data_IF_265100189335
#
_entry.id   IF_265100189335
#
_cell.length_a   1.000
_cell.length_b   1.000
_cell.length_c   1.000
_cell.angle_alpha   90.00
_cell.angle_beta   90.00
_cell.angle_gamma   90.00
#
_symmetry.space_group_name_H-M   'P 1'
#
loop_
_entity.id
_entity.type
_entity.pdbx_description
1 polymer ?
#
# COMPACT_ATOMS: atom_id res chain seq x y z
N UNK A 1 -34.80 -29.34 -41.49
CA UNK A 1 -36.02 -30.49 -41.95
C UNK A 1 -35.30 -31.78 -41.73
N UNK A 2 -36.10 -32.58 -40.69
CA UNK A 2 -36.95 -33.46 -40.66
C UNK A 2 -37.44 -33.55 -39.61
N UNK A 3 -38.73 -33.76 -39.73
CA UNK A 3 -39.77 -33.87 -38.68
C UNK A 3 -40.49 -34.62 -37.93
N UNK A 4 -41.02 -34.59 -36.95
CA UNK A 4 -41.64 -35.28 -36.18
C UNK A 4 -41.04 -35.93 -35.12
N UNK A 5 -41.83 -36.68 -33.65
CA UNK A 5 -42.77 -36.21 -33.17
C UNK A 5 -43.00 -36.20 -31.38
N UNK A 6 -44.12 -35.65 -31.29
CA UNK A 6 -44.80 -35.72 -29.62
C UNK A 6 -44.86 -37.28 -29.50
N UNK A 7 -44.72 -37.23 -27.80
CA UNK A 7 -45.72 -37.50 -26.97
C UNK A 7 -45.65 -37.65 -25.13
N UNK A 8 -46.46 -36.94 -24.83
CA UNK A 8 -46.98 -36.37 -23.58
C UNK A 8 -47.12 -37.78 -22.71
N UNK A 9 -46.69 -37.64 -21.40
CA UNK A 9 -47.54 -37.98 -20.32
C UNK A 9 -47.19 -38.45 -18.93
N UNK A 10 -47.06 -37.05 -17.59
CA UNK A 10 -47.28 -37.18 -16.51
C UNK A 10 -48.58 -37.92 -16.35
N UNK A 11 -49.13 -38.96 -14.79
CA UNK A 11 -48.68 -38.24 -13.70
C UNK A 11 -48.38 -39.56 -12.48
N UNK A 12 -48.19 -38.68 -10.93
CA UNK A 12 -48.21 -39.46 -9.88
C UNK A 12 -47.88 -40.97 -9.75
N UNK A 13 -47.36 -40.78 -8.27
CA UNK A 13 -48.21 -41.42 -7.20
C UNK A 13 -46.99 -41.26 -6.06
N UNK A 14 -46.88 -40.47 -4.58
CA UNK A 14 -46.97 -40.76 -3.83
C UNK A 14 -46.06 -41.83 -2.96
N UNK A 15 -45.36 -41.30 -1.88
CA UNK A 15 -44.75 -42.21 -0.48
C UNK A 15 -44.01 -41.08 0.06
N UNK A 16 -44.78 -40.53 1.47
CA UNK A 16 -44.05 -40.15 2.41
C UNK A 16 -43.91 -40.90 3.66
N UNK A 17 -42.98 -41.02 4.27
CA UNK A 17 -43.07 -40.71 5.78
C UNK A 17 -42.61 -39.67 6.50
N UNK A 18 -43.47 -38.90 7.54
CA UNK A 18 -42.39 -38.06 8.83
C UNK A 18 -41.52 -38.76 9.46
N UNK A 19 -40.83 -38.08 10.73
CA UNK A 19 -40.41 -37.94 11.91
C UNK A 19 -39.02 -37.63 12.03
N UNK A 20 -38.88 -36.59 12.63
CA UNK A 20 -39.16 -35.92 13.84
C UNK A 20 -38.12 -35.84 14.80
N UNK A 21 -36.69 -34.90 15.05
CA UNK A 21 -36.51 -34.80 16.22
C UNK A 21 -35.82 -33.06 16.04
N UNK A 22 -36.29 -32.33 17.25
CA UNK A 22 -35.92 -31.12 17.64
C UNK A 22 -34.46 -31.07 18.11
N UNK A 23 -33.41 -30.68 18.08
CA UNK A 23 -32.77 -30.22 19.49
C UNK A 23 -32.20 -28.87 19.16
N UNK A 24 -32.29 -27.92 20.45
CA UNK A 24 -31.70 -26.75 20.45
C UNK A 24 -29.99 -26.79 20.86
N UNK A 25 -29.75 -25.72 21.05
CA UNK A 25 -28.51 -25.37 21.43
C UNK A 25 -27.10 -24.81 20.56
N UNK A 26 -26.28 -23.79 20.52
CA UNK A 26 -26.04 -22.39 21.28
C UNK A 26 -25.97 -21.75 20.69
N UNK A 27 -26.54 -19.83 21.25
CA UNK A 27 -25.27 -19.24 20.92
C UNK A 27 -24.08 -19.32 21.48
N UNK A 28 -23.09 -18.58 21.41
CA UNK A 28 -21.96 -18.42 22.02
C UNK A 28 -21.10 -17.38 22.15
N UNK A 29 -20.93 -16.67 23.34
CA UNK A 29 -20.58 -15.77 23.75
C UNK A 29 -19.52 -15.01 23.41
N UNK A 30 -18.98 -13.99 23.03
CA UNK A 30 -17.66 -13.21 22.79
C UNK A 30 -17.22 -13.27 23.91
N UNK A 31 -16.27 -13.90 24.23
CA UNK A 31 -14.94 -14.30 25.23
C UNK A 31 -14.41 -12.84 25.24
N UNK A 32 -14.42 -12.03 26.19
CA UNK A 32 -13.81 -10.79 26.54
C UNK A 32 -11.91 -11.04 26.31
N UNK A 33 -11.45 -11.81 26.00
CA UNK A 33 -10.10 -12.83 26.51
C UNK A 33 -9.36 -12.10 25.40
N UNK A 34 -10.17 -10.97 24.00
CA UNK A 34 -9.12 -10.88 23.13
C UNK A 34 -8.19 -9.26 23.46
N UNK A 35 -8.29 -9.12 24.85
CA UNK A 35 -7.79 -7.45 24.66
C UNK A 35 -6.65 -7.46 26.05
N UNK A 36 -5.77 -8.33 26.77
CA UNK A 36 -5.28 -8.68 27.00
C UNK A 36 -4.10 -9.20 26.61
N UNK A 37 -3.95 -9.53 25.13
CA UNK A 37 -2.80 -9.90 24.24
C UNK A 37 -2.24 -8.84 23.60
N UNK A 38 -3.16 -7.76 23.44
CA UNK A 38 -2.38 -6.36 22.84
C UNK A 38 -1.26 -5.92 23.82
N UNK A 39 -1.03 -6.10 24.76
CA UNK A 39 0.04 -5.24 25.58
C UNK A 39 1.10 -5.96 25.92
N UNK A 40 1.25 -7.40 25.95
CA UNK A 40 2.46 -8.38 26.05
C UNK A 40 3.42 -7.67 24.54
N UNK A 41 2.75 -7.29 23.42
CA UNK A 41 3.72 -7.24 21.89
C UNK A 41 4.19 -5.89 21.99
N UNK A 42 4.18 -5.00 23.12
CA UNK A 42 4.61 -3.65 23.19
C UNK A 42 5.54 -3.46 24.46
N UNK A 43 5.66 -4.29 25.14
CA UNK A 43 6.87 -4.33 26.50
C UNK A 43 8.04 -4.91 25.91
N UNK A 44 8.38 -5.99 25.28
CA UNK A 44 9.24 -6.94 24.64
C UNK A 44 10.13 -5.76 23.36
N UNK A 45 10.14 -4.69 23.44
CA UNK A 45 10.77 -4.06 22.34
C UNK A 45 11.77 -3.26 23.67
N UNK A 46 12.08 -3.17 24.84
CA UNK A 46 12.98 -2.80 25.23
C UNK A 46 14.02 -3.89 25.72
N UNK A 47 13.80 -5.16 25.77
CA UNK A 47 14.92 -5.82 26.57
C UNK A 47 14.98 -7.23 25.50
N UNK A 48 16.06 -7.14 24.63
CA UNK A 48 16.82 -7.91 24.34
C UNK A 48 18.35 -7.75 23.67
N UNK A 49 18.61 -7.61 24.66
CA UNK A 49 20.21 -8.08 24.35
C UNK A 49 21.17 -8.63 24.83
N UNK A 50 20.88 -10.17 23.57
CA UNK A 50 21.53 -11.69 23.85
C UNK A 50 22.52 -12.00 22.62
N UNK A 51 23.40 -11.78 22.83
CA UNK A 51 24.26 -12.24 21.33
C UNK A 51 24.18 -13.97 20.89
N UNK A 52 23.66 -14.39 20.21
CA UNK A 52 23.69 -15.78 20.07
C UNK A 52 22.76 -16.88 19.04
N UNK A 53 21.36 -15.99 18.78
CA UNK A 53 20.73 -16.87 18.07
C UNK A 53 21.02 -16.23 16.23
N UNK A 54 21.15 -17.22 15.47
CA UNK A 54 20.91 -17.27 13.97
C UNK A 54 19.57 -16.67 13.83
N UNK A 55 19.04 -15.32 13.50
CA UNK A 55 18.39 -14.79 13.07
C UNK A 55 18.08 -14.98 11.28
N UNK A 56 17.59 -15.96 10.57
CA UNK A 56 17.53 -16.02 9.25
C UNK A 56 16.12 -15.68 9.20
N UNK A 57 16.42 -14.27 9.32
CA UNK A 57 15.23 -13.33 8.57
C UNK A 57 14.39 -13.49 7.64
N UNK A 58 13.19 -13.74 7.87
CA UNK A 58 12.20 -14.17 6.56
C UNK A 58 11.56 -12.78 6.39
N UNK A 59 11.37 -12.30 5.14
CA UNK A 59 11.17 -11.09 4.98
C UNK A 59 9.16 -10.93 5.21
N UNK A 60 8.76 -10.51 5.84
CA UNK A 60 7.51 -9.81 6.43
C UNK A 60 6.80 -9.12 5.24
N UNK A 61 5.57 -8.99 4.89
CA UNK A 61 5.20 -8.58 4.10
C UNK A 61 4.90 -7.35 4.26
N UNK A 62 4.75 -6.57 5.85
CA UNK A 62 4.65 -5.50 6.17
C UNK A 62 5.93 -4.51 5.07
N UNK A 63 5.30 -3.57 4.02
CA UNK A 63 5.92 -3.10 3.49
C UNK A 63 6.76 -1.81 4.01
N UNK A 64 7.57 -1.43 4.65
CA UNK A 64 8.23 -0.41 4.89
C UNK A 64 8.59 -0.48 6.50
N UNK A 65 8.65 -1.86 7.09
CA UNK A 65 8.77 -2.15 8.46
C UNK A 65 9.64 -3.79 8.10
N UNK A 66 10.26 -4.01 9.12
CA UNK A 66 11.20 -4.88 8.92
C UNK A 66 10.57 -5.84 10.37
N UNK A 67 9.48 -6.88 10.05
CA UNK A 67 8.78 -7.32 11.05
C UNK A 67 9.29 -8.60 11.42
N UNK A 68 9.72 -8.69 12.86
CA UNK A 68 10.61 -9.93 13.13
C UNK A 68 9.63 -11.64 12.81
N UNK A 69 8.12 -11.27 12.90
CA UNK A 69 7.32 -12.64 12.33
C UNK A 69 7.20 -12.87 11.21
N UNK A 70 7.01 -14.25 11.08
CA UNK A 70 6.72 -15.03 9.78
C UNK A 70 5.30 -13.98 9.34
N UNK A 71 5.09 -14.02 8.10
CA UNK A 71 3.75 -13.41 7.36
C UNK A 71 2.88 -14.41 7.54
N UNK A 72 3.10 -15.69 7.68
CA UNK A 72 1.45 -16.70 8.00
C UNK A 72 1.26 -16.40 9.23
N UNK A 73 1.95 -15.54 10.31
CA UNK A 73 1.42 -15.34 11.51
C UNK A 73 0.35 -14.01 11.81
N UNK A 74 0.71 -13.21 10.51
CA UNK A 74 -0.26 -12.20 10.49
C UNK A 74 -1.68 -12.20 10.32
N UNK A 75 -2.39 -11.52 10.92
CA UNK A 75 -3.93 -12.10 11.05
C UNK A 75 -4.48 -11.68 9.53
N UNK A 76 -5.05 -13.00 8.95
CA UNK A 76 -5.84 -12.59 7.96
C UNK A 76 -6.87 -12.82 8.33
N UNK A 77 -7.59 -11.56 7.17
CA UNK A 77 -9.21 -11.38 7.01
C UNK A 77 -9.50 -12.27 5.88
N UNK A 78 -9.91 -13.66 5.90
CA UNK A 78 -10.60 -14.13 4.85
C UNK A 78 -12.16 -13.51 4.41
N UNK A 79 -12.01 -13.94 3.14
CA UNK A 79 -12.45 -13.01 2.22
C UNK A 79 -14.00 -13.65 2.01
N UNK A 80 -14.88 -13.87 2.39
CA UNK A 80 -15.90 -14.99 2.24
C UNK A 80 -16.54 -13.45 0.91
N UNK A 81 -16.49 -14.37 -0.20
CA UNK A 81 -17.61 -13.63 -1.66
C UNK A 81 -16.91 -12.81 -2.21
N UNK A 82 -15.27 -12.69 -2.37
CA UNK A 82 -14.54 -11.97 -3.31
C UNK A 82 -14.62 -13.21 -4.64
N UNK A 83 -15.05 -14.21 -4.49
CA UNK A 83 -14.96 -15.58 -5.45
C UNK A 83 -16.35 -15.35 -7.04
N UNK A 84 -17.41 -14.42 -6.43
CA UNK A 84 -18.15 -14.28 -6.89
C UNK A 84 -19.62 -13.60 -6.56
N UNK A 85 -19.53 -12.09 -7.27
CA UNK A 85 -20.68 -11.59 -7.25
C UNK A 85 -20.53 -11.11 -8.55
N UNK A 86 -21.89 -11.56 -9.52
CA UNK A 86 -22.61 -10.34 -10.27
C UNK A 86 -22.42 -8.94 -10.38
N UNK A 87 -21.62 -8.15 -10.85
CA UNK A 87 -21.45 -6.64 -10.52
C UNK A 87 -22.94 -5.81 -10.45
N UNK A 88 -23.34 -5.35 -9.35
CA UNK A 88 -24.25 -5.26 -9.02
C UNK A 88 -24.51 -4.14 -10.19
N UNK A 89 -26.02 -3.96 -11.11
CA UNK A 89 -26.65 -3.52 -12.32
C UNK A 89 -26.09 -1.13 -11.42
N UNK A 90 -25.20 -0.71 -11.24
CA UNK A 90 -24.83 0.56 -11.08
C UNK A 90 -24.64 1.65 -12.07
N UNK A 91 -25.33 2.67 -11.71
CA UNK A 91 -25.62 3.60 -12.65
C UNK A 91 -24.42 4.65 -11.79
N UNK A 92 -24.69 5.98 -12.59
CA UNK A 92 -24.54 6.92 -12.39
C UNK A 92 -25.92 7.85 -11.76
N UNK A 93 -26.97 7.46 -11.77
CA UNK A 93 -27.86 8.09 -10.62
C UNK A 93 -28.27 7.73 -9.70
N UNK A 94 -27.26 6.03 -9.58
CA UNK A 94 -27.82 5.70 -7.76
C UNK A 94 -26.71 6.34 -7.32
N UNK A 95 -25.21 6.40 -7.33
CA UNK A 95 -24.15 7.38 -6.51
C UNK A 95 -24.60 8.76 -6.17
N UNK A 96 -25.24 9.48 -7.10
CA UNK A 96 -26.09 10.46 -6.48
C UNK A 96 -27.50 10.59 -5.24
N UNK A 97 -27.75 9.14 -5.43
CA UNK A 97 -28.62 8.67 -4.20
C UNK A 97 -28.26 8.48 -3.20
N UNK A 98 -27.11 8.62 -3.13
CA UNK A 98 -25.98 7.71 -1.91
C UNK A 98 -26.16 8.76 -0.74
N UNK A 99 -26.20 8.92 0.60
CA UNK A 99 -26.30 9.89 1.44
C UNK A 99 -24.71 10.64 2.08
N UNK A 100 -24.28 11.24 1.05
CA UNK A 100 -22.35 11.41 1.01
C UNK A 100 -22.27 11.67 2.28
N UNK A 101 -23.01 12.48 3.16
CA UNK A 101 -22.28 12.55 4.58
C UNK A 101 -22.45 11.69 5.31
N UNK A 102 -23.69 10.73 5.32
CA UNK A 102 -23.21 9.47 6.12
C UNK A 102 -22.20 8.84 5.68
N UNK A 103 -21.74 8.76 4.44
CA UNK A 103 -20.67 8.18 3.91
C UNK A 103 -19.27 8.33 4.65
N UNK A 104 -19.45 9.83 4.49
CA UNK A 104 -18.07 10.66 4.92
C UNK A 104 -18.01 10.32 6.56
N UNK A 105 -19.06 10.13 7.58
CA UNK A 105 -19.07 9.98 8.87
C UNK A 105 -18.78 8.81 8.78
N UNK A 106 -19.50 7.26 8.26
CA UNK A 106 -18.88 6.03 8.47
C UNK A 106 -17.45 5.74 8.17
N UNK A 107 -16.90 6.55 7.46
CA UNK A 107 -15.50 6.40 6.75
C UNK A 107 -14.76 7.74 7.39
N UNK A 108 -14.97 8.23 8.00
CA UNK A 108 -14.30 9.38 9.00
C UNK A 108 -12.68 9.21 8.90
N UNK A 109 -12.40 7.66 9.66
CA UNK A 109 -11.50 7.71 9.29
C UNK A 109 -10.04 7.38 8.53
N UNK A 110 -10.96 6.98 8.04
CA UNK A 110 -10.53 7.28 6.21
C UNK A 110 -9.43 8.04 5.47
N UNK A 111 -10.91 8.82 5.60
CA UNK A 111 -10.77 10.52 4.70
C UNK A 111 -10.00 11.41 5.83
N UNK A 112 -9.88 11.28 7.01
CA UNK A 112 -8.86 12.28 8.18
C UNK A 112 -7.26 11.55 8.10
N UNK A 113 -7.34 10.49 7.82
CA UNK A 113 -5.66 10.02 7.91
C UNK A 113 -5.21 9.95 6.17
N UNK A 114 -6.17 9.79 5.52
CA UNK A 114 -5.73 10.42 3.85
C UNK A 114 -5.03 11.76 3.88
N UNK A 115 -6.23 12.44 4.45
CA UNK A 115 -5.97 14.35 4.37
C UNK A 115 -4.55 14.55 5.32
N UNK A 116 -4.32 13.38 6.47
CA UNK A 116 -3.31 13.79 7.64
C UNK A 116 -2.19 13.53 6.31
N UNK A 117 -2.22 12.31 6.10
CA UNK A 117 -1.05 11.59 5.13
C UNK A 117 -0.47 13.05 4.04
N UNK A 118 -1.53 13.12 3.06
CA UNK A 118 -1.09 14.30 2.31
C UNK A 118 -0.72 15.24 2.73
N UNK A 119 -1.60 16.17 3.90
CA UNK A 119 -0.87 17.25 4.53
C UNK A 119 0.27 17.02 4.97
N UNK A 120 0.98 15.67 5.82
CA UNK A 120 2.20 15.88 5.97
C UNK A 120 3.18 16.13 4.87
N UNK A 121 2.95 15.74 3.79
CA UNK A 121 3.39 15.30 2.71
C UNK A 121 3.45 17.20 2.07
N UNK A 122 2.65 17.67 2.52
CA UNK A 122 2.55 19.46 2.14
C UNK A 122 3.38 19.62 2.74
N UNK A 123 3.42 19.96 4.16
CA UNK A 123 4.15 20.36 4.91
C UNK A 123 5.98 19.97 4.88
N UNK A 124 5.91 19.09 4.18
CA UNK A 124 7.36 18.57 4.31
C UNK A 124 7.72 19.48 2.65
N UNK A 125 6.59 19.88 1.97
CA UNK A 125 7.26 20.74 0.95
C UNK A 125 7.24 19.25 -0.51
N UNK A 126 7.13 18.35 -0.05
CA UNK A 126 7.41 17.19 -1.05
C UNK A 126 6.19 16.95 -2.11
N UNK A 127 5.36 17.15 -1.56
CA UNK A 127 4.07 17.82 -2.59
C UNK A 127 3.56 19.14 -2.39
N UNK A 128 3.25 20.00 -3.30
CA UNK A 128 2.34 21.31 -3.19
C UNK A 128 0.58 20.70 -2.98
N UNK A 129 0.16 22.05 -2.54
CA UNK A 129 -0.86 21.93 -1.86
C UNK A 129 -2.01 21.90 -3.04
N UNK A 130 -1.86 22.25 -4.08
CA UNK A 130 -2.64 22.37 -5.41
C UNK A 130 -2.47 21.04 -5.89
N UNK A 131 -1.42 20.19 -5.51
CA UNK A 131 -1.69 18.59 -6.32
C UNK A 131 -2.42 18.11 -5.64
N UNK A 132 -3.19 17.94 -4.68
CA UNK A 132 -4.83 17.60 -4.16
C UNK A 132 -5.54 18.47 -4.76
N UNK A 133 -6.27 17.17 -4.92
CA UNK A 133 -8.18 17.58 -5.37
C UNK A 133 -8.33 17.27 -4.20
N UNK A 134 -9.63 18.19 -3.01
CA UNK A 134 -10.41 18.12 -2.16
C UNK A 134 -11.75 17.80 -2.87
N UNK A 135 -12.75 17.08 -1.79
CA UNK A 135 -13.85 17.22 -2.15
C UNK A 135 -14.59 18.92 -2.04
N UNK A 136 -15.40 19.13 -2.46
CA UNK A 136 -15.93 18.77 -3.40
C UNK A 136 -15.49 18.42 -4.96
N UNK A 137 -14.76 19.22 -5.32
CA UNK A 137 -14.05 19.25 -6.57
C UNK A 137 -13.46 17.96 -7.11
N UNK A 138 -13.23 16.98 -6.67
CA UNK A 138 -13.90 15.99 -6.61
C UNK A 138 -14.45 14.57 -7.75
N UNK A 139 -15.23 15.50 -7.48
CA UNK A 139 -17.14 15.28 -8.67
C UNK A 139 -16.98 15.53 -9.51
N UNK A 140 -16.07 16.88 -9.97
CA UNK A 140 -15.92 17.22 -11.60
C UNK A 140 -14.99 16.81 -12.05
N UNK A 141 -14.01 15.72 -12.11
CA UNK A 141 -12.64 15.32 -11.87
C UNK A 141 -12.87 13.40 -12.25
N UNK A 142 -13.40 13.12 -11.35
CA UNK A 142 -13.61 11.49 -11.54
C UNK A 142 -14.22 10.77 -12.48
N UNK A 143 -13.70 10.43 -13.25
CA UNK A 143 -14.58 9.13 -14.65
C UNK A 143 -15.22 8.83 -14.14
N UNK A 144 -17.07 8.93 -13.82
CA UNK A 144 -17.56 7.75 -13.23
C UNK A 144 -17.98 6.94 -13.43
N UNK A 145 -18.36 6.97 -14.98
CA UNK A 145 -18.19 5.96 -16.17
C UNK A 145 -17.51 4.88 -15.69
N UNK A 146 -15.70 4.95 -15.90
CA UNK A 146 -15.31 4.47 -15.40
C UNK A 146 -15.02 3.64 -14.04
N UNK A 147 -15.56 3.90 -13.02
CA UNK A 147 -15.62 3.31 -12.26
C UNK A 147 -17.36 2.15 -12.53
N UNK A 148 -18.19 3.12 -12.82
CA UNK A 148 -19.59 1.60 -12.74
C UNK A 148 -19.28 0.80 -14.03
N UNK A 149 -18.84 1.16 -14.99
CA UNK A 149 -18.74 -0.19 -16.13
C UNK A 149 -17.96 -1.50 -15.26
N UNK A 150 -16.71 -1.14 -14.51
CA UNK A 150 -16.38 -2.24 -13.78
C UNK A 150 -17.21 -2.94 -12.88
N UNK A 151 -18.09 -2.15 -12.30
CA UNK A 151 -19.22 -2.59 -11.49
C UNK A 151 -18.78 -2.02 -9.85
N UNK A 152 -17.89 -0.95 -9.79
CA UNK A 152 -18.08 -0.65 -8.08
C UNK A 152 -19.52 -0.52 -7.61
N UNK A 153 -19.46 -0.59 -6.30
CA UNK A 153 -20.71 -0.37 -5.84
C UNK A 153 -21.27 1.55 -5.83
N UNK A 154 -22.58 2.20 -5.69
CA UNK A 154 -22.54 3.49 -5.28
C UNK A 154 -22.07 3.81 -4.10
N UNK A 155 -22.28 3.34 -3.87
CA UNK A 155 -20.93 3.95 -1.99
C UNK A 155 -20.18 3.30 -2.05
N UNK A 156 -19.66 2.64 -2.69
CA UNK A 156 -17.69 2.43 -2.79
C UNK A 156 -17.50 3.95 -3.59
N UNK A 157 -17.99 4.40 -5.00
CA UNK A 157 -17.93 5.36 -5.63
C UNK A 157 -18.29 6.54 -4.51
N UNK A 158 -19.28 6.91 -4.12
CA UNK A 158 -19.75 7.78 -3.01
C UNK A 158 -18.30 8.31 -2.17
N UNK A 159 -17.96 7.60 -1.27
CA UNK A 159 -16.33 7.12 -0.76
C UNK A 159 -15.31 8.28 -1.72
N UNK A 160 -14.97 6.93 -2.63
CA UNK A 160 -14.21 7.81 -3.30
C UNK A 160 -14.19 8.69 -3.91
N UNK A 161 -15.67 9.72 -3.88
CA UNK A 161 -15.50 10.91 -4.27
C UNK A 161 -15.70 12.13 -3.05
N UNK A 162 -15.77 11.30 -1.61
CA UNK A 162 -15.24 12.06 -0.44
C UNK A 162 -13.65 12.23 -0.37
N UNK A 163 -12.98 11.52 -0.61
CA UNK A 163 -11.61 11.15 -0.17
C UNK A 163 -10.78 12.43 -0.92
N UNK A 164 -10.01 12.71 -0.54
CA UNK A 164 -8.80 13.34 -1.59
C UNK A 164 -8.23 12.84 -2.39
N UNK A 165 -7.69 12.92 -3.37
CA UNK A 165 -6.66 12.71 -4.48
C UNK A 165 -5.43 13.59 -4.79
N UNK A 166 -4.27 12.58 -4.69
CA UNK A 166 -2.90 13.48 -5.65
C UNK A 166 -3.43 13.11 -7.23
N UNK A 167 -2.94 14.47 -7.84
CA UNK A 167 -2.88 14.71 -8.99
C UNK A 167 -2.24 13.74 -10.03
N UNK A 168 -0.71 14.09 -9.41
CA UNK A 168 0.60 13.15 -9.56
C UNK A 168 0.06 11.50 -9.29
N UNK A 169 0.25 10.78 -10.17
CA UNK A 169 0.46 9.54 -9.73
C UNK A 169 1.90 8.91 -10.11
N UNK A 170 2.43 9.49 -10.39
CA UNK A 170 4.11 9.20 -10.32
C UNK A 170 5.16 9.63 -8.55
N UNK A 171 4.21 10.13 -7.81
CA UNK A 171 4.98 10.42 -6.89
C UNK A 171 4.53 9.43 -5.97
N UNK A 172 5.79 8.94 -5.03
CA UNK A 172 5.63 7.84 -4.31
C UNK A 172 4.99 8.65 -3.01
N UNK A 173 4.06 7.90 -1.87
CA UNK A 173 3.04 8.31 -0.58
C UNK A 173 3.55 7.41 0.42
N UNK A 174 4.30 6.25 -0.15
CA UNK A 174 5.12 5.51 0.76
C UNK A 174 6.47 5.12 -0.28
N UNK A 175 7.31 4.26 0.95
CA UNK A 175 8.77 4.35 0.37
C UNK A 175 8.26 2.91 -0.84
N UNK A 176 9.43 2.77 -1.43
CA UNK A 176 10.03 1.18 -2.07
C UNK A 176 8.75 1.29 -3.34
N UNK A 177 8.40 2.72 -4.00
CA UNK A 177 8.13 3.04 -5.23
C UNK A 177 6.40 2.49 -5.37
N UNK A 178 5.99 3.00 -3.63
CA UNK A 178 4.72 2.77 -3.30
C UNK A 178 3.76 4.18 -3.80
N UNK A 179 2.85 4.04 -5.19
CA UNK A 179 2.74 5.10 -5.51
C UNK A 179 1.01 5.32 -5.17
N UNK A 180 0.14 6.69 -5.01
CA UNK A 180 -1.09 6.55 -4.91
C UNK A 180 -1.86 5.99 -6.49
N UNK A 181 -3.05 5.55 -6.20
CA UNK A 181 -3.68 4.82 -7.09
C UNK A 181 -4.25 5.88 -8.11
N UNK A 182 -4.32 6.05 -9.19
CA UNK A 182 -4.24 6.98 -10.44
C UNK A 182 -5.60 7.70 -11.04
N UNK A 183 -6.71 7.58 -9.44
CA UNK A 183 -8.38 7.68 -9.84
C UNK A 183 -8.71 8.74 -10.75
N UNK A 184 -8.08 9.84 -10.37
CA UNK A 184 -8.47 11.12 -11.40
C UNK A 184 -7.58 10.73 -12.81
N UNK A 185 -7.07 10.16 -12.90
CA UNK A 185 -6.48 9.84 -14.71
C UNK A 185 -5.87 8.31 -14.96
N UNK A 186 -7.23 7.27 -15.12
CA UNK A 186 -6.98 5.74 -14.94
C UNK A 186 -6.37 5.61 -16.37
N UNK A 187 -5.73 6.53 -17.35
CA UNK A 187 -5.13 5.70 -18.32
C UNK A 187 -3.80 6.06 -17.81
N UNK A 188 -3.13 6.01 -16.73
CA UNK A 188 -2.11 6.25 -15.99
C UNK A 188 -1.95 4.29 -15.25
N UNK A 189 -3.07 3.50 -15.39
CA UNK A 189 -3.40 2.30 -15.40
C UNK A 189 -2.51 1.55 -16.42
N UNK A 190 -1.23 1.58 -17.17
CA UNK A 190 -0.35 0.70 -17.23
C UNK A 190 -0.80 -0.33 -17.59
N UNK A 191 -1.95 -1.05 -17.86
CA UNK A 191 -2.56 -2.70 -18.26
C UNK A 191 -2.21 -2.98 -19.17
N UNK A 192 -1.35 -4.36 -19.65
CA UNK A 192 -1.03 -4.75 -20.74
C UNK A 192 -2.46 -5.38 -21.73
N UNK A 193 -3.65 -5.43 -20.88
CA UNK A 193 -4.87 -5.83 -21.51
C UNK A 193 -5.11 -4.64 -22.70
N UNK A 194 -4.34 -3.24 -22.16
CA UNK A 194 -5.15 -2.00 -22.63
C UNK A 194 -6.72 -1.92 -22.29
N UNK A 195 -6.97 -2.29 -21.36
CA UNK A 195 -8.45 -2.55 -20.03
C UNK A 195 -7.68 -1.68 -19.13
N UNK A 196 -8.29 -0.18 -18.62
CA UNK A 196 -8.07 0.22 -17.44
C UNK A 196 -9.54 -0.11 -16.49
N UNK A 197 -8.82 -1.67 -15.97
CA UNK A 197 -10.21 -1.82 -15.12
C UNK A 197 -9.45 -1.34 -13.81
N UNK A 198 -10.08 -0.24 -13.16
CA UNK A 198 -9.63 0.36 -11.15
C UNK A 198 -9.86 -0.79 -10.61
N UNK A 199 -10.94 -2.11 -11.02
CA UNK A 199 -10.92 -2.79 -10.15
C UNK A 199 -9.69 -4.31 -10.39
N UNK A 200 -9.30 -4.09 -11.42
CA UNK A 200 -8.44 -5.28 -11.80
C UNK A 200 -7.21 -4.53 -12.77
N UNK A 201 -6.27 -3.29 -11.74
CA UNK A 201 -5.34 -2.56 -12.42
C UNK A 201 -3.58 -3.37 -12.58
N UNK A 202 -3.88 -4.70 -12.45
CA UNK A 202 -2.31 -5.33 -12.92
C UNK A 202 -2.43 -6.21 -13.44
N UNK A 203 -1.15 -6.45 -14.28
CA UNK A 203 -1.11 -7.48 -15.40
C UNK A 203 -0.94 -9.01 -14.99
N UNK A 204 -1.22 -9.13 -15.31
CA UNK A 204 -1.76 -10.82 -14.95
C UNK A 204 -1.30 -11.61 -16.03
N UNK A 205 -0.31 -12.52 -16.06
CA UNK A 205 0.08 -13.89 -17.13
C UNK A 205 -0.68 -14.55 -17.74
N UNK A 206 -1.76 -14.78 -16.38
CA UNK A 206 -2.76 -15.76 -16.31
C UNK A 206 -4.18 -15.23 -16.48
N UNK A 207 -5.05 -15.88 -17.11
CA UNK A 207 -6.44 -15.51 -17.75
C UNK A 207 -7.39 -15.45 -16.47
N UNK A 208 -6.88 -15.45 -15.22
CA UNK A 208 -7.45 -15.56 -14.22
C UNK A 208 -8.32 -14.07 -13.92
N UNK A 209 -9.30 -13.78 -13.28
CA UNK A 209 -9.93 -12.96 -12.91
C UNK A 209 -9.81 -12.28 -11.62
N UNK A 210 -8.62 -11.32 -11.45
CA UNK A 210 -8.30 -10.56 -10.64
C UNK A 210 -9.15 -9.50 -9.84
N UNK A 211 -9.95 -9.13 -10.28
CA UNK A 211 -10.99 -8.15 -10.09
C UNK A 211 -11.57 -7.84 -8.58
N UNK A 212 -11.35 -7.20 -7.69
CA UNK A 212 -11.32 -6.90 -6.26
C UNK A 212 -12.53 -6.58 -6.25
N UNK A 213 -13.57 -6.58 -4.77
CA UNK A 213 -14.54 -7.30 -4.75
C UNK A 213 -15.40 -5.37 -5.13
N UNK A 214 -17.08 -5.16 -5.58
CA UNK A 214 -17.48 -3.94 -6.47
C UNK A 214 -17.07 -2.49 -4.75
N UNK A 215 -17.08 -3.64 -3.74
CA UNK A 215 -16.97 -2.79 -2.29
C UNK A 215 -15.94 -2.19 -1.96
N UNK A 216 -14.67 -2.68 -2.71
CA UNK A 216 -12.99 -1.98 -2.25
C UNK A 216 -12.38 -1.58 -2.59
N UNK A 217 -11.56 -0.90 -3.04
CA UNK A 217 -10.48 -0.27 -3.87
C UNK A 217 -9.35 -0.24 -3.47
N UNK A 218 -8.34 0.36 -4.09
CA UNK A 218 -6.61 0.43 -3.98
C UNK A 218 -6.62 1.73 -3.76
N UNK A 219 -5.97 1.69 -2.68
CA UNK A 219 -5.18 3.58 -2.26
C UNK A 219 -4.09 3.33 -2.77
N UNK A 220 -3.18 2.63 -3.07
CA UNK A 220 -2.10 2.06 -3.55
C UNK A 220 -1.64 1.49 -4.73
N UNK A 221 -0.61 1.66 -4.88
CA UNK A 221 -0.26 0.89 -6.74
C UNK A 221 1.29 0.33 -6.64
N UNK A 222 1.79 -0.24 -7.14
CA UNK A 222 3.28 0.13 -7.49
C UNK A 222 3.41 0.52 -8.42
N UNK A 223 5.01 1.00 -8.82
CA UNK A 223 5.20 1.04 -10.56
C UNK A 223 5.86 0.74 -11.52
N UNK A 224 4.94 0.69 -12.47
CA UNK A 224 4.64 -0.05 -14.06
C UNK A 224 5.88 -0.85 -14.33
N UNK A 225 7.47 0.04 -14.04
CA UNK A 225 8.24 -1.09 -14.15
C UNK A 225 8.48 -2.43 -13.18
N UNK A 226 7.98 -2.12 -11.93
CA UNK A 226 8.20 -3.56 -11.20
C UNK A 226 7.51 -4.76 -12.17
N UNK A 227 7.71 -5.95 -11.78
CA UNK A 227 7.61 -7.17 -12.12
C UNK A 227 6.14 -6.94 -10.65
N UNK A 228 5.40 -7.71 -11.15
CA UNK A 228 4.09 -8.29 -10.59
C UNK A 228 4.09 -8.42 -9.16
N UNK A 229 4.80 -7.81 -8.38
CA UNK A 229 4.62 -8.44 -7.20
C UNK A 229 3.89 -7.67 -6.23
N UNK A 230 3.01 -7.82 -5.78
CA UNK A 230 1.52 -7.30 -5.25
C UNK A 230 2.27 -6.93 -3.60
N UNK A 231 3.24 -7.10 -3.06
CA UNK A 231 3.37 -6.81 -1.94
C UNK A 231 3.11 -5.75 -1.39
N UNK A 232 3.04 -4.62 -2.35
CA UNK A 232 3.09 -2.90 -2.15
C UNK A 232 1.61 -1.92 -2.62
N UNK A 233 0.67 -3.42 -2.70
CA UNK A 233 -0.79 -2.71 -3.18
C UNK A 233 -1.73 -2.43 -1.73
N UNK A 234 -1.98 -1.29 -1.18
CA UNK A 234 -2.80 -1.47 -0.59
C UNK A 234 -4.53 -0.82 -0.60
N UNK A 235 -5.34 -1.98 -0.26
CA UNK A 235 -6.37 -2.09 -0.75
C UNK A 235 -7.64 -1.91 0.36
N UNK A 236 -8.07 -0.99 0.53
CA UNK A 236 -9.79 -0.76 1.42
C UNK A 236 -10.63 -1.50 1.19
N UNK A 237 -11.06 -2.16 2.30
CA UNK A 237 -12.73 -3.04 2.26
C UNK A 237 -13.65 -2.17 2.72
N UNK A 238 -14.50 -1.50 2.25
CA UNK A 238 -15.85 -0.42 2.73
C UNK A 238 -16.11 -1.18 3.73
N UNK A 239 -16.51 -2.79 3.97
CA UNK A 239 -17.08 -2.87 4.40
C UNK A 239 -16.46 -3.23 6.19
N UNK A 240 -15.49 -3.66 6.18
CA UNK A 240 -14.61 -3.93 7.43
C UNK A 240 -13.70 -2.43 7.95
N UNK A 241 -14.08 -1.49 7.08
CA UNK A 241 -13.20 -0.35 6.93
C UNK A 241 -12.08 -0.52 7.39
N UNK A 242 -11.33 -1.13 6.65
CA UNK A 242 -9.91 -1.84 7.32
C UNK A 242 -8.75 -1.73 5.73
N UNK A 243 -8.18 -1.33 5.50
CA UNK A 243 -6.94 -1.28 5.11
C UNK A 243 -6.09 -2.36 4.77
N UNK A 244 -5.43 -2.93 4.04
CA UNK A 244 -4.78 -4.65 4.51
C UNK A 244 -3.72 -4.58 2.87
N UNK A 245 -2.91 -5.32 3.02
CA UNK A 245 -2.13 -5.72 1.52
C UNK A 245 -2.45 -7.04 0.65
N UNK A 246 -2.68 -6.67 -0.54
CA UNK A 246 -3.31 -7.96 -1.20
C UNK A 246 -1.78 -8.51 -1.63
N UNK A 247 -2.33 -9.75 -1.54
CA UNK A 247 -1.09 -10.79 -1.44
C UNK A 247 -1.66 -12.09 -2.33
N UNK A 248 -1.03 -12.38 -3.68
CA UNK A 248 -0.74 -13.63 -4.26
C UNK A 248 -0.01 -14.73 -3.72
N UNK A 249 0.91 -14.26 -2.68
CA UNK A 249 2.35 -14.90 -1.90
C UNK A 249 1.65 -16.37 -1.65
N UNK A 250 0.18 -16.32 -1.48
CA UNK A 250 -0.39 -17.75 -0.97
C UNK A 250 -0.35 -18.82 -1.85
N UNK A 251 -0.23 -18.43 -3.21
CA UNK A 251 -0.25 -19.16 -4.67
C UNK A 251 0.96 -20.56 -4.43
N UNK A 252 1.04 -20.97 -3.45
CA UNK A 252 1.94 -22.20 -3.55
C UNK A 252 1.91 -23.13 -2.02
N UNK A 253 1.03 -23.60 -2.23
CA UNK A 253 1.20 -24.96 -1.59
C UNK A 253 0.61 -26.03 -2.55
N UNK A 254 1.33 -27.05 -2.66
CA UNK A 254 0.81 -28.17 -3.72
C UNK A 254 -1.09 -28.78 -3.69
N UNK A 255 -1.61 -28.98 -4.80
CA UNK A 255 -2.73 -29.35 -4.82
C UNK A 255 -4.01 -28.97 -4.01
N UNK A 256 -4.30 -27.36 -3.62
CA UNK A 256 -5.23 -26.91 -3.10
C UNK A 256 -5.97 -26.22 -4.29
N UNK A 257 -7.46 -25.87 -4.76
CA UNK A 257 -7.97 -25.59 -5.81
C UNK A 257 -7.82 -23.68 -5.16
N UNK A 258 -7.37 -22.73 -6.19
CA UNK A 258 -7.23 -21.74 -5.92
C UNK A 258 -8.07 -20.94 -5.53
N UNK A 259 -8.64 -20.35 -4.24
CA UNK A 259 -9.75 -19.71 -3.72
C UNK A 259 -9.97 -18.92 -2.81
N UNK A 260 -9.17 -17.96 -2.05
CA UNK A 260 -9.04 -17.07 -1.51
C UNK A 260 -8.03 -15.79 -2.03
N UNK A 261 -8.54 -15.03 -2.36
CA UNK A 261 -7.82 -13.46 -2.16
C UNK A 261 -8.11 -12.96 -0.85
N UNK A 262 -7.08 -12.51 -0.02
CA UNK A 262 -6.24 -12.35 0.76
C UNK A 262 -6.49 -10.27 1.49
N UNK A 263 -7.14 -9.98 2.41
CA UNK A 263 -6.33 -9.14 2.82
C UNK A 263 -5.27 -9.87 4.00
N UNK A 264 -4.49 -9.69 3.22
CA UNK A 264 -2.94 -9.48 4.88
C UNK A 264 -3.05 -8.35 5.98
N UNK A 265 -2.52 -8.36 6.54
CA UNK A 265 -2.47 -7.20 7.65
C UNK A 265 -3.33 -6.30 7.69
N UNK A 266 -4.97 -6.75 7.27
CA UNK A 266 -6.00 -5.73 7.23
C UNK A 266 -6.25 -4.90 8.94
N UNK A 267 -5.91 -3.78 9.02
CA UNK A 267 -5.89 -2.66 10.31
C UNK A 267 -6.72 -1.61 9.71
N UNK A 268 -6.94 -0.81 10.66
CA UNK A 268 -7.73 0.24 10.68
C UNK A 268 -7.07 1.44 10.27
N UNK A 269 -7.21 2.26 9.11
CA UNK A 269 -6.86 3.27 8.31
C UNK A 269 -5.68 4.39 9.67
N UNK A 270 -6.05 4.33 10.23
CA UNK A 270 -5.63 4.95 11.78
C UNK A 270 -4.26 4.41 11.83
N UNK A 271 -4.16 3.43 12.21
CA UNK A 271 -3.13 2.80 12.60
C UNK A 271 -2.43 2.40 11.10
N UNK A 272 -2.46 2.18 10.05
CA UNK A 272 -1.86 1.90 8.92
C UNK A 272 -1.04 3.29 8.78
N UNK A 273 -1.95 4.17 8.59
CA UNK A 273 -1.64 5.57 7.77
C UNK A 273 -0.96 6.59 9.01
N UNK A 274 -1.12 6.23 10.49
CA UNK A 274 -0.52 6.82 11.76
C UNK A 274 0.75 6.42 11.47
N UNK A 275 1.51 5.01 11.54
CA UNK A 275 2.64 4.60 11.41
C UNK A 275 3.09 5.50 9.87
N UNK A 276 2.39 5.93 8.94
CA UNK A 276 3.45 6.52 7.84
C UNK A 276 3.58 7.72 8.10
N UNK A 277 3.05 8.28 8.63
CA UNK A 277 2.86 9.84 9.30
C UNK A 277 4.07 9.84 10.48
N UNK A 278 3.58 8.58 11.17
CA UNK A 278 5.18 8.48 11.91
C UNK A 278 6.43 8.90 11.76
N UNK A 279 6.97 7.84 10.55
CA UNK A 279 7.71 7.19 9.78
C UNK A 279 8.40 9.13 9.54
N UNK A 280 7.54 9.43 8.67
CA UNK A 280 7.63 10.99 8.00
C UNK A 280 8.00 12.15 8.93
N UNK A 281 7.65 12.29 10.41
CA UNK A 281 7.59 12.77 11.42
C UNK A 281 9.01 12.53 11.62
N UNK A 282 9.38 11.27 12.21
CA UNK A 282 10.64 10.89 12.69
C UNK A 282 11.83 10.95 11.45
N UNK A 283 11.51 10.88 10.32
CA UNK A 283 12.43 11.20 9.48
C UNK A 283 13.08 9.41 9.22
N UNK A 284 12.23 8.75 9.52
CA UNK A 284 12.74 7.03 8.96
C UNK A 284 12.21 7.27 7.68
N UNK A 285 11.15 8.18 7.32
CA UNK A 285 11.29 8.19 5.98
C UNK A 285 11.66 9.34 5.48
N UNK A 286 12.13 9.86 4.38
CA UNK A 286 12.70 10.80 3.87
C UNK A 286 12.21 11.01 2.27
N UNK A 287 11.81 12.00 2.34
CA UNK A 287 11.30 12.72 0.67
C UNK A 287 12.17 13.36 0.30
N UNK A 288 12.57 12.99 -1.25
CA UNK A 288 13.57 13.24 -2.00
C UNK A 288 13.71 14.69 -1.85
N UNK A 289 14.70 15.21 -1.91
CA UNK A 289 14.86 16.64 -2.18
C UNK A 289 14.76 17.00 -3.79
N UNK A 290 14.99 16.52 -4.46
CA UNK A 290 14.69 16.33 -5.70
C UNK A 290 13.31 16.00 -6.28
N UNK A 291 12.59 17.15 -6.95
CA UNK A 291 11.33 17.04 -7.06
C UNK A 291 10.76 16.14 -8.26
N UNK A 292 11.66 16.10 -9.13
CA UNK A 292 11.72 15.40 -10.55
C UNK A 292 11.60 13.73 -10.09
N UNK A 293 12.34 13.92 -8.52
CA UNK A 293 12.60 11.88 -8.75
C UNK A 293 11.47 10.83 -7.75
N UNK A 294 10.41 12.19 -7.41
CA UNK A 294 9.36 11.75 -6.92
C UNK A 294 9.38 10.34 -5.70
N UNK A 295 10.36 10.26 -4.90
CA UNK A 295 10.78 9.03 -4.35
C UNK A 295 10.52 9.46 -2.70
N UNK A 296 10.80 8.08 -1.76
CA UNK A 296 10.82 8.74 0.01
C UNK A 296 11.83 7.51 0.12
N UNK A 297 13.13 7.93 0.65
CA UNK A 297 13.76 6.85 1.40
C UNK A 297 13.69 6.46 2.68
N UNK A 298 14.70 5.00 2.70
CA UNK A 298 14.32 4.32 4.31
C UNK A 298 16.12 4.60 4.61
N UNK A 299 16.04 4.32 5.71
CA UNK A 299 17.25 4.25 6.42
C UNK A 299 18.05 2.88 5.59
N UNK A 300 19.20 2.73 5.16
CA UNK A 300 19.77 1.39 4.81
C UNK A 300 19.65 0.58 5.98
N UNK A 301 19.75 -0.72 5.72
CA UNK A 301 20.16 -1.79 7.17
C UNK A 301 21.70 -1.98 7.04
N UNK A 302 22.00 -1.34 8.24
CA UNK A 302 23.19 -1.29 8.53
C UNK A 302 23.75 -2.86 8.85
N UNK A 303 22.90 -4.03 9.19
CA UNK A 303 23.38 -5.37 9.53
C UNK A 303 23.90 -5.73 7.97
N UNK A 304 23.34 -5.08 6.87
CA UNK A 304 22.99 -5.49 5.47
C UNK A 304 24.67 -5.19 5.14
N UNK A 305 24.53 -3.90 5.30
CA UNK A 305 25.44 -3.33 5.15
C UNK A 305 27.09 -3.39 5.47
N UNK A 306 27.08 -3.73 6.86
CA UNK A 306 28.13 -4.26 7.32
C UNK A 306 28.23 -5.95 7.13
N UNK A 307 27.26 -6.77 7.03
CA UNK A 307 27.27 -8.13 6.12
C UNK A 307 28.21 -7.98 4.89
N UNK A 308 27.35 -7.06 3.87
CA UNK A 308 28.23 -6.85 2.76
C UNK A 308 29.62 -6.39 2.66
N UNK A 309 29.83 -5.62 3.24
CA UNK A 309 31.31 -5.01 3.90
C UNK A 309 32.00 -6.33 4.56
N UNK A 310 32.12 -6.87 5.36
CA UNK A 310 32.61 -8.29 5.78
C UNK A 310 32.63 -9.01 4.46
N UNK A 311 31.92 -9.41 3.84
CA UNK A 311 32.04 -10.45 2.89
C UNK A 311 32.98 -9.68 1.25
N UNK A 312 33.20 -8.77 1.47
CA UNK A 312 33.61 -7.70 0.33
C UNK A 312 35.06 -7.78 0.88
N UNK A 313 35.30 -7.84 2.14
CA UNK A 313 36.77 -7.85 2.55
C UNK A 313 37.47 -9.30 1.38
N UNK A 314 36.71 -10.47 1.06
CA UNK A 314 37.08 -11.59 0.87
C UNK A 314 36.88 -12.02 -1.19
N UNK A 315 36.37 -10.12 -1.49
CA UNK A 315 36.11 -10.17 -2.60
C UNK A 315 37.07 -9.51 -3.60
N UNK A 316 36.88 -9.60 -5.17
CA UNK A 316 37.98 -8.30 -6.17
C UNK A 316 37.50 -7.50 -5.71
N UNK A 317 38.41 -6.33 -6.05
CA UNK A 317 38.11 -4.99 -5.69
C UNK A 317 37.12 -4.77 -6.62
N UNK A 318 37.08 -4.86 -7.88
CA UNK A 318 36.31 -4.34 -8.97
C UNK A 318 34.56 -4.76 -8.35
N UNK A 319 34.31 -6.26 -7.86
CA UNK A 319 33.27 -6.14 -7.88
C UNK A 319 32.59 -5.72 -6.53
N UNK A 320 33.86 -5.39 -5.45
CA UNK A 320 33.28 -4.59 -4.29
C UNK A 320 32.37 -3.25 -4.40
N UNK A 321 33.61 -2.63 -5.57
CA UNK A 321 33.61 -1.12 -5.73
C UNK A 321 32.04 -0.75 -6.26
N UNK A 322 31.86 -1.86 -7.22
CA UNK A 322 30.21 -1.85 -7.41
C UNK A 322 29.15 -1.57 -7.13
N UNK A 323 29.45 -2.69 -6.31
CA UNK A 323 28.13 -3.58 -5.09
C UNK A 323 28.05 -2.75 -3.89
N UNK A 324 29.10 -2.48 -3.07
CA UNK A 324 28.55 -1.64 -1.99
C UNK A 324 29.13 0.18 -2.58
N UNK A 325 29.60 0.46 -3.35
CA UNK A 325 29.38 2.13 -3.72
C UNK A 325 28.27 2.06 -3.96
N UNK A 326 27.15 1.26 -4.51
CA UNK A 326 26.02 1.78 -4.43
C UNK A 326 25.14 2.04 -3.37
N UNK A 327 25.11 0.82 -2.50
CA UNK A 327 24.38 1.31 -1.20
C UNK A 327 25.14 2.24 0.01
N UNK A 328 27.01 2.28 -0.17
CA UNK A 328 27.46 3.65 0.62
C UNK A 328 26.67 4.78 0.21
N UNK A 329 26.46 4.78 -1.52
CA UNK A 329 26.49 6.40 -1.41
C UNK A 329 24.39 6.41 -1.32
N UNK A 330 23.72 5.35 -1.50
CA UNK A 330 22.60 5.43 -0.92
C UNK A 330 22.04 6.03 0.32
N UNK A 331 23.03 5.29 1.05
CA UNK A 331 22.91 5.34 2.49
C UNK A 331 23.15 6.91 3.05
N UNK A 332 24.42 7.23 2.57
CA UNK A 332 25.45 8.58 2.74
C UNK A 332 24.44 9.85 2.15
N UNK A 333 23.59 9.42 1.11
CA UNK A 333 22.07 10.57 0.43
C UNK A 333 21.14 10.32 1.37
N UNK A 334 20.74 9.26 2.06
CA UNK A 334 19.65 9.03 2.98
C UNK A 334 20.02 10.29 4.02
N UNK A 335 21.28 10.17 4.70
CA UNK A 335 21.28 10.50 5.71
C UNK A 335 21.87 12.05 5.49
N UNK A 336 22.26 12.69 4.25
CA UNK A 336 22.19 13.45 3.87
C UNK A 336 21.31 14.55 4.08
N UNK A 337 20.33 14.16 3.36
CA UNK A 337 18.99 14.77 3.18
C UNK A 337 18.15 14.71 4.38
N UNK A 338 18.14 13.71 5.30
CA UNK A 338 17.43 13.77 6.91
C UNK A 338 18.10 14.99 7.56
N UNK A 339 19.38 15.25 7.25
CA UNK A 339 20.05 16.15 8.41
C UNK A 339 19.61 17.68 7.63
N UNK A 340 19.41 17.55 5.96
CA UNK A 340 18.81 19.20 5.68
C UNK A 340 17.31 19.30 6.40
N UNK A 341 16.84 17.86 6.57
CA UNK A 341 15.27 18.37 7.02
C UNK A 341 15.38 18.81 8.55
N UNK A 342 16.14 18.18 9.40
CA UNK A 342 16.42 18.81 10.67
C UNK A 342 16.83 19.97 11.05
N UNK A 343 18.20 20.26 10.17
CA UNK A 343 18.73 21.47 9.97
C UNK A 343 17.37 22.38 9.58
N UNK A 344 16.31 22.35 8.87
CA UNK A 344 15.49 23.41 8.77
C UNK A 344 14.18 23.33 9.62
N UNK A 345 14.48 22.40 10.38
CA UNK A 345 13.44 22.59 11.59
C UNK A 345 12.52 21.49 11.67
N UNK A 346 12.54 20.82 10.73
CA UNK A 346 11.17 19.41 10.89
C UNK A 346 11.52 18.10 12.15
N UNK A 347 10.35 18.06 12.67
CA UNK A 347 9.24 18.16 12.55
C UNK A 347 8.59 19.34 12.79
N UNK A 348 8.96 19.91 13.83
CA UNK A 348 8.25 21.10 14.91
C UNK A 348 8.23 22.37 13.99
N UNK A 349 9.16 22.84 13.47
CA UNK A 349 8.88 24.22 12.99
C UNK A 349 9.59 24.42 11.69
N UNK A 350 9.65 23.82 10.81
CA UNK A 350 9.78 23.60 9.37
C UNK A 350 10.31 25.07 9.31
N UNK A 351 11.09 25.56 8.40
CA UNK A 351 11.48 26.98 8.05
C UNK A 351 10.98 26.72 6.49
N UNK A 352 10.27 26.96 5.80
CA UNK A 352 10.14 26.77 4.79
C UNK A 352 10.93 27.52 3.47
N UNK A 353 11.10 28.63 3.35
CA UNK A 353 12.02 29.58 3.09
C UNK A 353 13.70 28.94 2.94
N UNK A 354 14.07 28.21 3.64
CA UNK A 354 15.29 27.70 3.90
C UNK A 354 15.52 25.96 3.51
N UNK A 355 14.47 25.75 3.45
CA UNK A 355 14.54 24.21 3.05
C UNK A 355 14.48 24.58 1.21
N UNK A 356 13.65 25.56 1.29
CA UNK A 356 13.27 25.98 -0.35
C UNK A 356 15.18 26.39 -1.01
N UNK A 357 15.22 26.82 -0.52
CA UNK A 357 17.13 27.19 -1.06
C UNK A 357 18.19 26.47 -0.64
N UNK A 358 18.11 25.54 0.23
CA UNK A 358 19.04 24.41 0.52
C UNK A 358 18.62 23.01 -0.32
N UNK A 359 17.28 22.91 -0.88
CA UNK A 359 16.47 22.37 -1.85
C UNK A 359 17.07 22.81 -3.77
N UNK A 360 17.19 23.95 -4.00
CA UNK A 360 17.80 24.30 -5.28
C UNK A 360 19.70 24.60 -5.04
N UNK A 361 20.37 24.37 -3.62
CA UNK A 361 21.52 24.45 -3.77
C UNK A 361 22.26 22.43 -3.77
N UNK A 362 21.33 21.68 -3.15
CA UNK A 362 21.62 20.62 -3.38
C UNK A 362 21.00 19.98 -4.92
N UNK A 363 19.83 20.31 -5.40
CA UNK A 363 19.63 20.17 -6.56
C UNK A 363 21.01 20.37 -8.00
N UNK A 364 21.43 21.37 -8.02
CA UNK A 364 22.65 22.55 -8.69
C UNK A 364 23.80 21.78 -8.11
N UNK A 365 24.03 21.01 -7.04
CA UNK A 365 25.13 20.62 -6.64
C UNK A 365 25.73 19.35 -7.36
N UNK A 366 24.40 18.53 -6.94
CA UNK A 366 23.91 16.94 -7.61
C UNK A 366 24.18 17.13 -9.09
N UNK A 367 23.71 17.90 -10.01
CA UNK A 367 23.63 17.95 -11.33
C UNK A 367 24.89 18.15 -11.98
N UNK A 368 25.75 19.25 -10.97
CA UNK A 368 27.03 18.95 -11.13
C UNK A 368 28.30 17.77 -11.33
N UNK A 369 27.61 17.36 -10.13
CA UNK A 369 28.61 16.39 -10.01
C UNK A 369 28.11 14.84 -10.24
N UNK A 370 26.90 15.02 -11.05
CA UNK A 370 26.32 13.74 -11.75
C UNK A 370 27.31 12.61 -12.83
N UNK A 371 28.24 13.97 -13.02
CA UNK A 371 29.41 12.98 -14.52
C UNK A 371 30.50 12.67 -13.12
N UNK A 372 30.42 12.50 -11.89
CA UNK A 372 31.53 12.41 -11.40
C UNK A 372 31.37 11.80 -10.11
N UNK A 373 30.84 10.47 -9.88
CA UNK A 373 30.51 9.56 -9.33
C UNK A 373 30.99 9.36 -7.30
N UNK A 374 32.45 9.82 -7.73
CA UNK A 374 33.49 9.41 -6.28
C UNK A 374 33.21 10.91 -5.72
N UNK A 375 32.80 12.02 -6.24
CA UNK A 375 32.97 13.63 -5.89
C UNK A 375 31.41 13.80 -5.38
N UNK A 376 30.48 13.11 -5.99
CA UNK A 376 29.20 13.35 -5.54
C UNK A 376 28.94 12.67 -4.20
N UNK A 377 29.58 11.34 -4.15
CA UNK A 377 29.79 10.49 -2.79
C UNK A 377 30.38 11.22 -1.78
N UNK A 378 31.36 11.68 -2.11
CA UNK A 378 31.92 12.56 -0.83
C UNK A 378 30.98 13.83 -0.84
N UNK A 379 30.49 14.62 -1.57
CA UNK A 379 29.52 15.22 -1.17
C UNK A 379 28.45 15.00 -0.75
N UNK A 380 27.85 13.59 -0.39
CA UNK A 380 26.89 13.24 0.32
C UNK A 380 27.57 12.76 2.18
N UNK A 381 29.08 11.95 2.01
CA UNK A 381 29.37 11.61 3.01
C UNK A 381 29.69 12.82 3.78
N UNK A 382 30.48 13.97 3.67
CA UNK A 382 30.56 15.20 4.30
C UNK A 382 29.15 15.43 4.87
N UNK A 383 27.67 16.03 4.06
CA UNK A 383 26.50 16.16 4.53
C UNK A 383 26.47 15.20 5.45
N UNK A 384 26.32 14.01 5.63
CA UNK A 384 25.74 13.01 6.54
C UNK A 384 26.74 12.90 7.73
N UNK A 385 27.59 13.51 7.90
CA UNK A 385 28.66 13.66 9.00
C UNK A 385 28.94 12.39 9.86
N UNK A 386 28.40 12.15 11.03
CA UNK A 386 29.01 11.17 11.65
C UNK A 386 27.92 9.78 11.08
N UNK A 387 27.12 9.99 10.50
CA UNK A 387 26.15 8.64 10.17
C UNK A 387 27.06 8.39 8.73
N UNK A 388 27.65 8.66 8.46
CA UNK A 388 28.64 8.20 6.62
C UNK A 388 29.34 7.44 7.13
N UNK A 389 29.27 6.62 5.95
CA UNK A 389 29.94 5.05 5.73
C UNK A 389 31.23 5.08 4.61
#
# INVERSE_FOLDING_TARGET
MVSAGSLRAQPDHLCNPKSGRSRHQPEIPVSLSFLNRHHECHQDMLSLSTPGQNLSGHRCLRGAFICPCDYRECPTVPQPGWTSDAAPQTSIAAVSHVPSQQIAHDHADLIQNVSQLYQTLVDMQYIQGNDILRPPQTWAQLNLAALVDPGYRPDTIALLLQMPHIRSSSVEIAPQETLPFPYLNLRDLHTVSGTNNPRDPLDHPDEENWTIPPWAFFFTRPAAHREVDFAYCRIYDARSKSLGLWSDSLRRLDNEPPRALFLIDARSPGEVIGEWIGALKSLQWVPSLSQAEGKIYTPGQREVLDQMLGLAQTMPAGFVDGLIGVERRRNNMYWAQRRLYEECGWPDHLHPGELTRRRAEWNETVARLSGSPDELENYYRRLAGEHAI
#
